data_IF_212943715788
#
_entry.id   IF_212943715788
#
_cell.length_a   1.000
_cell.length_b   1.000
_cell.length_c   1.000
_cell.angle_alpha   90.00
_cell.angle_beta   90.00
_cell.angle_gamma   90.00
#
_symmetry.space_group_name_H-M   'P 1'
#
loop_
_entity.id
_entity.type
_entity.pdbx_description
1 polymer ?
#
# COMPACT_ATOMS: atom_id res chain seq x y z
N UNK A 1 39.10 -29.92 2.53
CA UNK A 1 38.63 -29.35 3.62
C UNK A 1 37.44 -28.65 3.54
N UNK A 2 36.43 -28.93 4.67
CA UNK A 2 35.22 -28.37 5.10
C UNK A 2 34.84 -27.27 4.65
N UNK A 3 33.48 -26.49 4.72
CA UNK A 3 33.12 -25.50 4.66
C UNK A 3 33.30 -25.08 6.10
N UNK A 4 33.97 -23.66 6.16
CA UNK A 4 34.43 -22.79 7.72
C UNK A 4 32.66 -22.69 8.01
N UNK A 5 31.86 -23.12 8.89
CA UNK A 5 30.62 -23.15 9.60
C UNK A 5 30.75 -21.79 10.36
N UNK A 6 31.58 -21.94 10.96
CA UNK A 6 31.59 -20.58 11.67
C UNK A 6 31.64 -19.27 11.52
N UNK A 7 32.73 -18.95 10.66
CA UNK A 7 32.43 -17.96 9.37
C UNK A 7 30.96 -17.60 8.89
N UNK A 8 30.16 -18.45 8.75
CA UNK A 8 29.02 -18.13 7.90
C UNK A 8 27.99 -18.14 9.16
N UNK A 9 28.05 -18.53 10.33
CA UNK A 9 26.97 -17.92 11.30
C UNK A 9 26.57 -16.56 11.14
N UNK A 10 27.61 -15.60 11.10
CA UNK A 10 27.20 -14.22 11.41
C UNK A 10 26.83 -14.02 10.16
N UNK A 11 26.82 -14.71 8.60
CA UNK A 11 26.09 -13.97 7.37
C UNK A 11 24.53 -14.60 7.43
N UNK A 12 24.25 -16.00 8.04
CA UNK A 12 23.33 -16.70 8.36
C UNK A 12 21.76 -15.71 9.27
N UNK A 13 23.00 -14.90 10.14
CA UNK A 13 21.84 -14.23 11.33
C UNK A 13 21.52 -13.02 10.18
N UNK A 14 22.31 -12.27 9.76
CA UNK A 14 22.06 -11.30 8.67
C UNK A 14 21.03 -11.80 7.58
N UNK A 15 20.86 -12.58 7.37
CA UNK A 15 20.47 -13.50 6.21
C UNK A 15 18.73 -13.26 6.64
N UNK A 16 19.00 -14.43 7.42
CA UNK A 16 18.11 -14.62 8.42
C UNK A 16 17.22 -13.18 9.37
N UNK A 17 17.76 -12.23 9.36
CA UNK A 17 17.00 -10.85 10.22
C UNK A 17 16.77 -9.91 9.14
N UNK A 18 17.69 -9.78 7.64
CA UNK A 18 16.53 -9.65 6.28
C UNK A 18 15.37 -9.89 5.92
N UNK A 19 15.38 -11.46 6.30
CA UNK A 19 14.49 -12.26 5.35
C UNK A 19 12.94 -12.11 6.42
N UNK A 20 13.14 -12.45 7.51
CA UNK A 20 12.05 -11.97 8.60
C UNK A 20 11.46 -10.41 8.76
N UNK A 21 12.44 -9.81 8.39
CA UNK A 21 12.15 -8.30 8.12
C UNK A 21 11.33 -7.94 6.88
N UNK A 22 11.61 -8.37 5.69
CA UNK A 22 11.16 -8.50 4.82
C UNK A 22 9.98 -9.01 3.93
N UNK A 23 9.37 -10.19 4.87
CA UNK A 23 8.44 -11.09 4.68
C UNK A 23 7.22 -10.26 5.99
N UNK A 24 7.54 -9.97 7.41
CA UNK A 24 6.92 -9.37 7.74
C UNK A 24 6.68 -7.27 7.84
N UNK A 25 7.00 -6.85 6.77
CA UNK A 25 7.09 -5.49 6.16
C UNK A 25 6.05 -5.88 4.54
N UNK A 26 6.01 -7.27 4.42
CA UNK A 26 5.27 -7.61 3.48
C UNK A 26 3.67 -7.83 3.45
N UNK A 27 3.65 -8.38 4.83
CA UNK A 27 2.43 -9.19 5.59
C UNK A 27 1.55 -7.57 6.21
N UNK A 28 2.64 -7.01 7.02
CA UNK A 28 2.03 -5.30 7.13
C UNK A 28 1.20 -4.89 6.22
N UNK A 29 2.06 -4.76 5.07
CA UNK A 29 1.35 -3.91 3.68
C UNK A 29 0.54 -4.35 3.15
N UNK A 30 0.09 -5.82 3.43
CA UNK A 30 -0.70 -6.40 2.59
C UNK A 30 -2.25 -6.74 3.67
N UNK A 31 -1.76 -6.48 4.84
CA UNK A 31 -3.01 -6.05 5.75
C UNK A 31 -3.63 -4.90 5.31
N UNK A 32 -2.67 -3.62 5.12
CA UNK A 32 -2.68 -2.16 5.63
C UNK A 32 -3.47 -1.99 4.21
N UNK A 33 -3.60 -3.05 3.02
CA UNK A 33 -3.87 -2.70 2.19
C UNK A 33 -4.91 -3.43 1.55
N UNK A 34 -5.96 -4.07 2.55
CA UNK A 34 -7.07 -4.89 2.52
C UNK A 34 -6.64 -5.85 2.14
N UNK A 35 -5.82 -7.26 2.14
CA UNK A 35 -5.56 -7.94 1.21
C UNK A 35 -5.05 -7.81 0.11
N UNK A 36 -4.57 -6.64 -0.34
CA UNK A 36 -4.25 -6.15 -2.11
C UNK A 36 -2.67 -5.70 -1.72
N UNK A 37 -2.23 -6.15 -3.01
CA UNK A 37 -0.57 -5.59 -2.76
C UNK A 37 -0.13 -4.01 -3.21
N UNK A 38 0.59 -3.56 -2.21
CA UNK A 38 1.03 -2.03 -2.15
C UNK A 38 0.96 -1.74 -3.67
N UNK A 39 0.53 -0.40 -4.36
CA UNK A 39 0.86 0.19 -5.11
C UNK A 39 2.20 0.86 -4.96
N UNK A 40 2.94 0.93 -6.26
CA UNK A 40 4.43 1.27 -5.86
C UNK A 40 4.50 2.39 -7.59
N UNK A 41 5.33 3.72 -7.16
CA UNK A 41 5.18 4.64 -8.69
C UNK A 41 4.29 5.11 -8.29
N UNK A 42 3.07 5.67 -7.71
CA UNK A 42 1.98 6.31 -8.06
C UNK A 42 2.37 7.46 -8.72
N UNK A 43 1.22 7.72 -9.65
CA UNK A 43 1.72 9.33 -10.39
C UNK A 43 0.66 9.96 -9.75
N UNK A 44 0.13 11.01 -10.33
CA UNK A 44 -1.25 12.05 -10.29
C UNK A 44 -2.71 11.44 -10.58
N UNK A 45 -2.58 10.74 -11.86
CA UNK A 45 -3.54 10.14 -12.11
C UNK A 45 -4.10 8.82 -10.80
N UNK A 46 -3.08 8.25 -10.65
CA UNK A 46 -3.34 7.23 -9.85
C UNK A 46 -4.02 7.45 -8.70
N UNK A 47 -3.37 8.60 -7.61
CA UNK A 47 -4.07 9.43 -6.73
C UNK A 47 -5.40 10.38 -6.45
N UNK A 48 -5.68 11.01 -7.95
CA UNK A 48 -7.04 11.23 -8.30
C UNK A 48 -8.05 9.87 -7.99
N UNK A 49 -7.59 8.50 -8.87
CA UNK A 49 -8.30 7.79 -8.83
C UNK A 49 -8.11 6.76 -7.63
N UNK A 50 -7.71 6.75 -7.06
CA UNK A 50 -7.76 5.95 -5.76
C UNK A 50 -8.32 6.64 -4.38
N UNK A 51 -8.57 8.70 -5.03
CA UNK A 51 -9.83 9.47 -4.08
C UNK A 51 -11.06 9.28 -4.45
N UNK A 52 -11.09 8.74 -5.85
CA UNK A 52 -12.25 8.49 -6.67
C UNK A 52 -12.97 7.05 -5.85
N UNK A 53 -11.87 6.39 -5.97
CA UNK A 53 -12.10 5.01 -5.23
C UNK A 53 -12.58 4.99 -3.58
N UNK A 54 -12.48 5.30 -2.75
CA UNK A 54 -12.59 6.22 -1.62
C UNK A 54 -13.74 6.65 -1.08
N UNK A 55 -14.19 7.57 -2.31
CA UNK A 55 -15.69 8.40 -2.33
C UNK A 55 -16.63 6.81 -2.66
N UNK A 56 -16.33 6.23 -3.30
CA UNK A 56 -17.24 5.22 -4.44
C UNK A 56 -17.02 3.83 -2.89
N UNK A 57 -16.01 3.43 -2.58
CA UNK A 57 -16.10 2.54 -1.72
C UNK A 57 -15.40 2.49 -0.23
N UNK A 58 -15.76 3.95 0.02
CA UNK A 58 -15.23 4.32 1.56
C UNK A 58 -14.09 3.72 2.15
N UNK A 59 -12.98 3.20 1.02
CA UNK A 59 -11.89 2.82 1.48
C UNK A 59 -11.08 2.95 0.56
N UNK A 60 -9.60 3.12 0.57
CA UNK A 60 -8.70 3.80 -0.67
C UNK A 60 -8.41 2.55 -1.45
N UNK A 61 -8.55 1.72 -1.08
CA UNK A 61 -8.28 0.50 -2.09
C UNK A 61 -9.68 -0.76 -2.34
N UNK A 62 -10.81 -0.36 -2.18
CA UNK A 62 -12.15 -1.03 -2.42
C UNK A 62 -11.99 -0.81 -3.84
N UNK A 63 -12.47 -1.88 -4.51
CA UNK A 63 -12.81 -1.78 -6.02
C UNK A 63 -14.31 -2.13 -6.13
N UNK A 64 -14.96 -1.57 -7.45
CA UNK A 64 -16.34 -1.75 -7.34
C UNK A 64 -16.50 -1.56 -8.75
N UNK A 65 -17.49 -2.58 -8.98
CA UNK A 65 -17.50 -3.42 -10.50
C UNK A 65 -19.32 -3.06 -11.00
N UNK A 66 -19.89 -2.13 -9.85
CA UNK A 66 -20.96 -1.87 -10.51
C UNK A 66 -21.35 -0.72 -11.28
N UNK A 67 -22.40 -1.40 -12.59
CA UNK A 67 -22.81 -0.10 -13.24
C UNK A 67 -23.29 0.95 -12.75
N UNK A 68 -23.85 1.56 -11.70
CA UNK A 68 -24.63 2.53 -10.70
C UNK A 68 -23.68 2.93 -10.07
N UNK A 69 -23.55 4.26 -9.74
CA UNK A 69 -23.09 4.92 -7.99
C UNK A 69 -23.49 4.68 -7.32
N UNK A 70 -23.04 4.59 -5.94
CA UNK A 70 -23.69 4.39 -4.91
C UNK A 70 -24.66 5.82 -4.63
N UNK A 71 -26.14 5.66 -3.92
CA UNK A 71 -26.47 7.40 -3.73
C UNK A 71 -25.36 8.08 -2.24
N UNK A 72 -25.02 9.40 -3.03
CA UNK A 72 -24.93 10.60 -2.24
C UNK A 72 -23.62 10.44 -2.96
N UNK A 73 -22.62 9.84 -3.80
CA UNK A 73 -22.01 9.94 -4.35
C UNK A 73 -21.50 11.65 -5.57
N UNK A 74 -22.69 11.64 -5.65
CA UNK A 74 -22.96 12.85 -6.46
C UNK A 74 -22.94 14.12 -5.84
N UNK A 75 -23.02 14.20 -3.95
CA UNK A 75 -23.13 14.89 -3.06
C UNK A 75 -21.59 15.10 -2.60
N UNK A 76 -20.81 13.96 -2.95
CA UNK A 76 -19.77 13.54 -2.05
C UNK A 76 -18.13 14.37 -2.89
N UNK A 77 -18.44 15.30 -4.01
CA UNK A 77 -17.09 15.84 -4.30
C UNK A 77 -16.37 17.25 -3.66
N UNK A 78 -15.18 16.45 -3.01
CA UNK A 78 -14.74 17.85 -2.02
C UNK A 78 -13.66 19.11 -2.74
N UNK A 79 -13.96 20.00 -3.04
CA UNK A 79 -12.98 21.34 -3.57
C UNK A 79 -11.79 21.00 -1.94
N UNK A 80 -10.47 20.89 -2.52
CA UNK A 80 -9.18 20.91 -1.51
C UNK A 80 -8.35 22.23 -1.87
N UNK A 81 -8.74 23.07 -0.59
CA UNK A 81 -8.52 24.57 -0.24
C UNK A 81 -7.33 23.99 0.57
N UNK A 82 -6.25 25.54 -0.23
CA UNK A 82 -4.93 25.43 0.20
C UNK A 82 -4.55 26.46 1.10
N UNK A 83 -3.48 27.00 1.75
CA UNK A 83 -3.72 27.96 2.59
C UNK A 83 -2.71 29.15 1.44
N UNK A 84 -2.90 30.63 1.74
CA UNK A 84 -1.83 31.30 0.76
C UNK A 84 -0.64 31.19 0.95
N UNK A 85 0.35 30.55 -0.11
CA UNK A 85 1.57 30.33 -0.37
C UNK A 85 2.26 31.64 -0.83
N UNK A 86 3.39 32.22 0.59
CA UNK A 86 4.29 33.67 0.43
C UNK A 86 5.55 33.13 0.26
#
# INVERSE_FOLDING_TARGET
MGVPFEALIPYGIIVGMFGVTGAGLTAVKWLGNEGKKARWNRDLWDRQMMERDLRITGTLRGQSGNAEAPKGFELSNPWKLEKRIF
#
